data_IF_353108602813
#
_entry.id   IF_353108602813
#
_cell.length_a   1.000
_cell.length_b   1.000
_cell.length_c   1.000
_cell.angle_alpha   90.00
_cell.angle_beta   90.00
_cell.angle_gamma   90.00
#
_symmetry.space_group_name_H-M   'P 1'
#
loop_
_entity.id
_entity.type
_entity.pdbx_description
1 polymer ?
#
# COMPACT_ATOMS: atom_id res chain seq x y z
N UNK A 1 2.08 -23.92 -20.26
CA UNK A 1 2.65 -23.22 -21.02
C UNK A 1 3.59 -22.36 -20.30
N UNK A 2 4.59 -22.69 -19.62
CA UNK A 2 5.13 -21.63 -19.16
C UNK A 2 5.49 -20.40 -20.36
N UNK A 3 5.00 -19.62 -20.13
CA UNK A 3 6.36 -17.95 -20.85
C UNK A 3 7.67 -18.21 -20.82
N UNK A 4 8.49 -18.39 -21.40
CA UNK A 4 9.66 -17.80 -20.99
C UNK A 4 9.89 -16.16 -21.08
N UNK A 5 9.70 -15.92 -20.05
CA UNK A 5 9.85 -14.63 -19.77
C UNK A 5 11.50 -14.06 -19.40
N UNK A 6 11.99 -13.33 -20.89
CA UNK A 6 13.47 -13.44 -21.25
C UNK A 6 14.12 -12.12 -20.10
N UNK A 7 15.13 -12.37 -19.78
CA UNK A 7 15.78 -11.49 -18.64
C UNK A 7 15.96 -10.04 -19.50
N UNK A 8 15.22 -8.95 -19.18
CA UNK A 8 15.67 -7.78 -18.91
C UNK A 8 16.49 -6.97 -18.42
N UNK A 9 17.34 -6.02 -19.93
CA UNK A 9 18.53 -5.11 -19.24
C UNK A 9 17.70 -3.61 -19.11
N UNK A 10 18.20 -3.19 -17.76
CA UNK A 10 17.80 -1.58 -17.14
C UNK A 10 18.90 -1.07 -17.13
N UNK A 11 19.49 0.14 -17.44
CA UNK A 11 20.80 1.07 -17.72
C UNK A 11 22.25 0.05 -17.88
N UNK A 12 22.10 -1.06 -16.84
CA UNK A 12 23.46 -1.99 -17.42
C UNK A 12 22.90 -3.43 -16.50
N UNK A 13 21.73 -3.39 -15.72
CA UNK A 13 21.75 -4.07 -14.66
C UNK A 13 20.20 -5.15 -15.75
N UNK A 14 20.68 -6.18 -14.82
CA UNK A 14 19.26 -7.97 -15.81
C UNK A 14 18.74 -7.90 -14.44
N UNK A 15 17.25 -7.98 -15.09
CA UNK A 15 16.01 -7.68 -14.12
C UNK A 15 15.42 -9.10 -14.60
N UNK A 16 15.42 -10.63 -13.42
CA UNK A 16 15.13 -11.80 -13.77
C UNK A 16 13.63 -11.80 -12.71
N UNK A 17 13.14 -11.97 -13.50
CA UNK A 17 11.15 -11.99 -12.99
C UNK A 17 10.80 -12.86 -11.61
N UNK A 18 11.93 -13.89 -11.77
CA UNK A 18 11.62 -15.09 -10.74
C UNK A 18 12.23 -14.44 -9.36
N UNK A 19 13.77 -13.91 -9.55
CA UNK A 19 13.96 -13.14 -8.18
C UNK A 19 12.89 -12.10 -7.48
N UNK A 20 12.57 -11.49 -8.57
CA UNK A 20 11.64 -10.40 -7.96
C UNK A 20 10.65 -10.87 -7.46
N UNK A 21 10.07 -11.89 -7.98
CA UNK A 21 8.91 -12.79 -7.44
C UNK A 21 9.44 -13.07 -5.55
N UNK A 22 10.83 -13.26 -5.30
CA UNK A 22 10.97 -13.57 -3.75
C UNK A 22 10.79 -12.58 -3.11
N UNK A 23 10.15 -11.54 -3.24
CA UNK A 23 9.43 -9.77 -2.74
C UNK A 23 7.89 -10.17 -2.34
N UNK A 24 6.98 -10.16 -1.49
CA UNK A 24 5.54 -10.01 -1.99
C UNK A 24 5.10 -8.55 -2.79
N UNK A 25 4.08 -8.95 -3.75
CA UNK A 25 3.79 -7.94 -5.10
C UNK A 25 3.49 -6.59 -4.09
N UNK A 26 2.87 -6.51 -3.06
CA UNK A 26 2.44 -5.59 -2.46
C UNK A 26 3.48 -4.74 -2.29
N UNK A 27 4.38 -5.28 -1.31
CA UNK A 27 5.34 -4.54 -1.06
C UNK A 27 6.57 -3.52 -1.66
N UNK A 28 6.74 -4.69 -2.98
CA UNK A 28 7.33 -3.85 -3.85
C UNK A 28 6.85 -2.77 -4.59
N UNK A 29 5.47 -2.77 -4.52
CA UNK A 29 5.24 -1.56 -5.12
C UNK A 29 4.84 -0.43 -4.32
N UNK A 30 4.47 -0.91 -2.68
CA UNK A 30 4.31 0.52 -1.91
C UNK A 30 5.41 0.86 -1.58
N UNK A 31 6.64 0.14 -1.68
CA UNK A 31 8.15 0.57 -0.97
C UNK A 31 8.91 1.39 -2.35
N UNK A 32 8.47 0.56 -3.62
CA UNK A 32 9.17 1.60 -4.31
C UNK A 32 10.17 0.56 -4.85
N UNK A 33 10.37 -0.93 -4.48
CA UNK A 33 11.74 -1.82 -4.63
C UNK A 33 11.68 -2.83 -5.40
N UNK A 34 12.36 -2.89 -6.54
CA UNK A 34 13.07 -4.51 -6.80
C UNK A 34 14.00 -4.86 -7.10
N UNK A 35 13.79 -6.14 -6.99
CA UNK A 35 15.54 -6.94 -7.21
C UNK A 35 16.24 -7.06 -8.37
N UNK A 36 17.12 -6.14 -8.40
CA UNK A 36 18.33 -6.40 -9.74
C UNK A 36 18.61 -7.98 -10.02
N UNK A 37 19.18 -8.80 -10.81
CA UNK A 37 20.02 -9.55 -10.96
C UNK A 37 19.43 -10.82 -11.00
N UNK A 38 20.28 -12.15 -11.46
CA UNK A 38 19.42 -12.91 -10.72
C UNK A 38 20.08 -13.36 -9.23
N UNK A 39 19.02 -13.75 -8.23
CA UNK A 39 19.02 -14.31 -6.68
C UNK A 39 18.99 -16.06 -7.05
N UNK A 40 20.03 -16.45 -6.90
CA UNK A 40 20.22 -18.04 -6.12
C UNK A 40 19.81 -17.72 -4.69
N UNK A 41 18.58 -18.64 -4.47
CA UNK A 41 18.36 -18.72 -2.94
C UNK A 41 19.20 -19.52 -1.80
N UNK A 42 20.26 -20.33 -2.80
CA UNK A 42 21.34 -21.26 -1.97
C UNK A 42 22.29 -20.23 -1.83
N UNK A 43 22.49 -19.51 -2.42
CA UNK A 43 23.84 -18.16 -3.27
C UNK A 43 24.28 -17.74 -1.73
N UNK A 44 25.38 -16.92 -1.47
CA UNK A 44 26.12 -16.05 -0.91
C UNK A 44 26.39 -14.73 -0.92
N UNK A 45 25.82 -14.65 -2.51
CA UNK A 45 26.32 -13.28 -3.17
C UNK A 45 25.52 -11.80 -2.73
N UNK A 46 25.84 -11.06 -2.88
CA UNK A 46 25.19 -9.61 -2.56
C UNK A 46 24.10 -9.74 -3.04
N UNK A 47 23.14 -8.55 -2.80
CA UNK A 47 21.80 -9.14 -3.94
C UNK A 47 21.65 -7.18 -3.75
N UNK A 48 21.33 -7.06 -5.36
CA UNK A 48 21.26 -5.31 -5.79
C UNK A 48 19.79 -5.39 -5.74
N UNK A 49 19.18 -4.14 -5.11
CA UNK A 49 17.93 -3.83 -4.91
C UNK A 49 17.80 -2.32 -5.29
N UNK A 50 16.99 -2.08 -6.38
CA UNK A 50 16.74 -1.12 -7.23
C UNK A 50 15.47 -0.14 -6.20
N UNK A 51 16.10 0.85 -5.58
CA UNK A 51 14.66 1.61 -4.91
C UNK A 51 14.52 3.14 -5.41
N UNK A 52 13.47 3.40 -5.51
CA UNK A 52 13.21 4.48 -6.12
C UNK A 52 14.09 5.86 -4.57
N UNK A 53 13.48 5.82 -3.54
CA UNK A 53 13.87 6.12 -2.46
C UNK A 53 15.30 5.14 -1.16
N UNK A 54 16.25 5.60 -1.63
CA UNK A 54 17.48 4.33 -1.29
C UNK A 54 17.66 5.09 0.05
N UNK A 55 17.28 6.30 0.74
CA UNK A 55 17.27 6.66 1.63
C UNK A 55 16.51 6.24 3.13
N UNK A 56 15.68 5.58 2.76
CA UNK A 56 14.31 4.92 3.31
C UNK A 56 14.73 3.35 3.70
N UNK A 57 15.25 3.98 5.25
CA UNK A 57 15.89 2.77 6.04
C UNK A 57 14.99 1.42 6.72
N UNK A 58 13.66 2.03 7.07
CA UNK A 58 12.58 1.11 6.58
C UNK A 58 12.47 0.10 5.68
N UNK A 59 12.33 0.22 4.75
CA UNK A 59 12.30 -0.24 3.70
C UNK A 59 13.32 -1.40 3.60
N UNK A 60 14.54 -1.16 3.44
CA UNK A 60 16.10 -1.94 4.03
C UNK A 60 16.41 -2.64 5.18
N UNK A 61 15.74 -2.10 6.44
CA UNK A 61 15.47 -3.37 7.54
C UNK A 61 15.03 -4.63 7.07
N UNK A 62 13.47 -4.25 6.45
CA UNK A 62 12.44 -5.02 6.03
C UNK A 62 13.06 -6.00 5.27
N UNK A 63 14.10 -5.84 3.90
CA UNK A 63 14.48 -6.48 3.25
C UNK A 63 15.50 -7.64 3.80
N UNK A 64 16.62 -6.71 4.38
CA UNK A 64 17.47 -7.04 4.93
C UNK A 64 17.10 -8.38 5.98
N UNK A 65 15.84 -7.96 6.67
CA UNK A 65 15.62 -9.05 7.81
C UNK A 65 15.52 -10.69 7.35
N UNK A 66 14.55 -10.30 5.37
CA UNK A 66 13.84 -11.47 4.77
C UNK A 66 15.09 -12.21 3.86
N UNK A 67 16.14 -11.70 3.77
CA UNK A 67 17.34 -12.13 2.76
C UNK A 67 18.73 -12.76 3.95
N UNK A 68 18.54 -12.20 4.93
CA UNK A 68 19.93 -12.47 5.97
C UNK A 68 20.31 -14.12 5.95
N UNK A 69 21.62 -13.73 5.62
CA UNK A 69 22.81 -13.54 6.39
C UNK A 69 23.26 -12.57 5.10
N UNK A 70 22.73 -12.27 3.80
CA UNK A 70 23.36 -12.04 2.70
C UNK A 70 23.22 -10.11 3.12
N UNK A 71 24.23 -9.49 2.11
CA UNK A 71 24.37 -8.21 2.33
C UNK A 71 23.60 -7.69 0.96
N UNK A 72 22.59 -7.04 1.34
CA UNK A 72 21.53 -5.63 0.61
C UNK A 72 22.78 -4.49 0.09
N UNK A 73 22.76 -4.25 -1.36
CA UNK A 73 22.72 -3.56 -1.94
C UNK A 73 22.36 -2.38 -2.50
N UNK A 74 21.81 -1.36 -2.27
CA UNK A 74 20.80 -0.60 -3.14
C UNK A 74 20.93 0.30 -4.28
N UNK A 75 20.32 0.20 -5.09
CA UNK A 75 20.69 1.05 -5.93
C UNK A 75 19.42 1.69 -6.03
N UNK A 76 20.08 3.22 -6.23
CA UNK A 76 19.04 4.43 -6.62
C UNK A 76 18.47 4.30 -7.97
N UNK A 77 17.30 4.19 -8.00
CA UNK A 77 16.49 4.22 -9.55
C UNK A 77 15.01 5.37 -9.56
N UNK A 78 14.84 5.60 -10.68
CA UNK A 78 13.60 6.56 -10.91
C UNK A 78 12.70 5.64 -10.82
N UNK A 79 11.52 6.35 -10.34
CA UNK A 79 9.80 5.48 -9.63
C UNK A 79 9.43 4.99 -10.93
N UNK A 80 9.30 5.50 -12.27
CA UNK A 80 8.91 5.54 -13.55
C UNK A 80 9.72 3.75 -13.66
N UNK A 81 10.63 4.00 -13.78
CA UNK A 81 11.54 2.38 -14.28
C UNK A 81 11.63 1.53 -13.00
N UNK A 82 11.51 1.98 -11.77
CA UNK A 82 11.05 0.52 -10.47
C UNK A 82 9.60 0.27 -11.11
N UNK A 83 8.74 1.16 -11.16
CA UNK A 83 7.05 0.52 -11.69
C UNK A 83 7.36 -0.06 -12.93
N UNK A 84 8.02 0.44 -14.39
CA UNK A 84 8.15 -0.36 -15.30
C UNK A 84 8.47 -2.20 -14.79
N UNK A 85 10.16 -1.62 -14.61
CA UNK A 85 10.13 -3.35 -14.28
C UNK A 85 9.48 -4.38 -13.04
N UNK A 86 8.92 -3.70 -11.89
CA UNK A 86 7.62 -4.54 -11.38
C UNK A 86 6.61 -4.96 -12.31
N UNK A 87 5.99 -4.10 -13.29
CA UNK A 87 4.92 -4.47 -14.14
C UNK A 87 5.00 -5.46 -14.90
N UNK A 88 6.13 -5.39 -15.64
CA UNK A 88 6.62 -6.82 -16.26
C UNK A 88 7.00 -7.86 -15.52
N UNK A 89 7.42 -7.66 -14.52
CA UNK A 89 8.44 -8.49 -13.84
C UNK A 89 6.59 -9.97 -13.05
N UNK A 90 5.51 -8.91 -12.44
CA UNK A 90 4.65 -9.36 -12.36
C UNK A 90 3.55 -9.49 -13.42
N UNK A 91 3.80 -10.08 -14.95
CA UNK A 91 3.10 -9.82 -15.99
C UNK A 91 1.72 -8.37 -15.75
N UNK A 92 1.79 -7.63 -14.78
CA UNK A 92 0.70 -6.62 -14.58
C UNK A 92 1.01 -5.74 -16.00
N UNK A 93 0.01 -6.34 -17.30
CA UNK A 93 0.09 -5.36 -18.11
C UNK A 93 -0.95 -4.17 -17.89
N UNK A 94 -0.07 -3.11 -17.16
CA UNK A 94 -0.43 -1.92 -17.22
C UNK A 94 -1.01 -1.53 -18.48
N UNK A 95 -2.22 -0.62 -19.31
CA UNK A 95 -2.45 -0.33 -20.61
C UNK A 95 -1.52 0.61 -20.25
N UNK A 96 -0.58 0.97 -21.29
CA UNK A 96 -0.05 2.22 -21.07
C UNK A 96 -0.79 3.37 -21.66
N UNK A 97 -1.50 4.18 -20.73
CA UNK A 97 -1.90 5.31 -20.89
C UNK A 97 -0.78 6.05 -22.42
N UNK A 98 -0.69 5.58 -23.60
CA UNK A 98 -0.11 5.88 -24.30
C UNK A 98 -1.49 6.94 -24.20
N UNK A 99 -1.55 8.47 -23.54
CA UNK A 99 -1.91 9.41 -24.04
C UNK A 99 -1.83 10.07 -25.23
N UNK A 100 -2.41 9.63 -26.47
CA UNK A 100 -2.64 9.71 -27.99
C UNK A 100 -3.15 11.41 -27.91
N UNK A 101 -2.04 12.09 -27.83
CA UNK A 101 -2.51 13.54 -27.19
C UNK A 101 -3.20 14.20 -28.92
N UNK A 102 -3.90 13.69 -29.66
CA UNK A 102 -4.62 13.69 -31.14
C UNK A 102 -5.57 13.26 -31.62
N UNK A 103 -6.11 12.81 -30.00
CA UNK A 103 -8.02 11.91 -30.68
C UNK A 103 -9.16 12.75 -29.33
N UNK A 104 -8.92 14.05 -28.93
CA UNK A 104 -10.16 13.66 -28.14
C UNK A 104 -10.14 15.73 -28.61
N UNK A 105 -10.56 16.31 -29.65
CA UNK A 105 -10.58 17.17 -29.94
C UNK A 105 -12.49 17.26 -29.38
N UNK A 106 -12.66 17.03 -28.10
CA UNK A 106 -13.80 17.15 -27.58
C UNK A 106 -13.67 18.69 -26.56
N UNK A 107 -15.06 19.66 -26.82
CA UNK A 107 -14.82 20.44 -26.50
C UNK A 107 -15.22 20.78 -24.81
N UNK A 108 -13.98 21.74 -23.62
CA UNK A 108 -14.21 22.08 -23.10
C UNK A 108 -15.50 23.01 -22.54
N UNK A 109 -16.76 22.90 -22.38
CA UNK A 109 -17.49 24.13 -21.70
C UNK A 109 -16.57 24.81 -20.73
N UNK A 110 -16.46 25.57 -20.63
CA UNK A 110 -15.74 26.79 -19.68
C UNK A 110 -17.35 26.76 -18.87
N UNK A 111 -16.49 26.40 -17.43
CA UNK A 111 -17.99 26.58 -16.15
C UNK A 111 -16.58 27.35 -15.59
N UNK A 112 -17.05 28.85 -15.48
CA UNK A 112 -15.62 29.65 -13.99
C UNK A 112 -16.39 28.92 -12.97
N UNK A 113 -15.00 28.53 -12.26
CA UNK A 113 -15.53 28.25 -10.85
C UNK A 113 -14.04 29.16 -10.40
N UNK A 114 -14.89 30.53 -10.07
CA UNK A 114 -13.83 30.99 -9.03
C UNK A 114 -13.59 30.47 -7.74
N UNK A 115 -12.17 30.45 -7.42
CA UNK A 115 -11.40 29.91 -6.50
C UNK A 115 -11.44 31.23 -5.29
N UNK A 116 -12.36 30.85 -4.76
CA UNK A 116 -12.45 32.15 -3.52
C UNK A 116 -11.13 31.41 -2.27
N UNK A 117 -10.07 32.25 -2.22
CA UNK A 117 -9.27 32.56 -1.64
C UNK A 117 -9.55 32.09 -0.09
N UNK A 118 -9.07 31.17 0.92
CA UNK A 118 -9.48 30.81 2.28
C UNK A 118 -7.87 30.30 2.81
N UNK A 119 -7.26 31.33 2.93
CA UNK A 119 -5.92 31.04 3.98
C UNK A 119 -6.28 30.58 5.12
N UNK A 120 -6.02 29.15 5.32
CA UNK A 120 -6.12 28.91 7.01
C UNK A 120 -5.02 28.02 7.71
N UNK A 121 -4.28 29.17 8.79
CA UNK A 121 -2.94 28.68 9.21
C UNK A 121 -2.94 27.30 10.01
N UNK A 122 -3.06 26.01 9.96
CA UNK A 122 -3.17 25.03 10.78
C UNK A 122 -1.70 24.92 11.95
N UNK A 123 -1.30 25.66 13.02
CA UNK A 123 -0.40 25.64 13.60
C UNK A 123 -0.26 23.66 14.26
N UNK A 124 0.42 23.22 14.16
CA UNK A 124 0.27 21.71 14.90
C UNK A 124 0.93 21.87 15.37
N UNK A 125 1.17 22.11 17.09
CA UNK A 125 1.97 22.13 18.20
C UNK A 125 1.73 20.28 17.98
N UNK A 126 3.11 20.09 17.82
CA UNK A 126 3.35 18.85 18.99
C UNK A 126 3.78 18.69 20.72
N UNK A 127 2.43 18.38 20.88
CA UNK A 127 2.84 17.79 22.53
C UNK A 127 3.58 15.84 22.19
N UNK A 128 4.34 15.85 23.53
CA UNK A 128 4.95 14.46 23.49
C UNK A 128 4.12 13.44 24.41
N UNK A 129 4.10 12.12 24.22
CA UNK A 129 3.25 11.72 24.26
C UNK A 129 4.59 10.52 25.31
N UNK A 130 4.09 11.01 27.02
CA UNK A 130 5.20 10.04 27.86
C UNK A 130 4.99 8.50 28.00
N UNK A 131 5.37 7.75 27.30
CA UNK A 131 5.00 5.98 27.64
C UNK A 131 5.39 5.64 29.20
N UNK A 132 4.82 5.96 30.18
CA UNK A 132 5.14 5.27 31.47
C UNK A 132 3.98 4.62 32.16
N UNK A 133 4.03 3.31 31.89
CA UNK A 133 2.67 2.21 32.10
C UNK A 133 1.73 1.84 32.31
N UNK A 134 1.56 0.52 31.58
CA UNK A 134 0.57 0.35 31.56
C UNK A 134 0.46 -1.26 32.09
N UNK A 135 -0.10 -1.69 33.48
CA UNK A 135 -0.66 -2.43 33.23
C UNK A 135 -1.45 -3.32 32.66
N UNK A 136 -1.43 -4.79 32.10
CA UNK A 136 -2.55 -5.41 31.70
C UNK A 136 -3.53 -5.72 32.66
N UNK A 137 -4.37 -4.89 32.19
CA UNK A 137 -5.75 -4.96 33.38
C UNK A 137 -6.63 -6.16 32.59
N UNK A 138 -7.07 -7.45 32.46
CA UNK A 138 -7.75 -8.54 31.74
C UNK A 138 -9.08 -8.01 31.04
N UNK A 139 -9.05 -8.24 29.78
CA UNK A 139 -10.33 -7.66 28.96
C UNK A 139 -11.71 -8.61 29.08
N UNK A 140 -12.38 -7.94 29.80
CA UNK A 140 -13.79 -8.97 30.06
C UNK A 140 -14.63 -8.50 28.56
N UNK A 141 -15.48 -9.14 27.81
CA UNK A 141 -15.96 -9.31 26.92
C UNK A 141 -16.86 -7.85 26.82
N UNK A 142 -17.12 -7.11 25.73
CA UNK A 142 -17.76 -5.66 25.83
C UNK A 142 -18.29 -5.59 24.34
N UNK A 143 -19.93 -5.52 24.56
CA UNK A 143 -20.49 -4.77 23.80
C UNK A 143 -20.34 -3.29 22.95
N UNK A 144 -20.30 -3.18 21.54
CA UNK A 144 -19.53 -2.18 20.97
C UNK A 144 -20.44 -0.91 20.41
N UNK A 145 -20.78 -0.23 21.56
CA UNK A 145 -21.74 0.96 21.22
C UNK A 145 -21.32 2.13 20.15
N UNK A 146 -21.85 1.34 18.70
CA UNK A 146 -21.08 2.40 17.92
C UNK A 146 -22.23 3.92 17.56
N UNK A 147 -22.32 4.69 18.93
CA UNK A 147 -22.77 5.43 19.02
C UNK A 147 -22.95 7.05 19.05
N UNK A 148 -21.66 6.99 18.50
CA UNK A 148 -20.82 9.07 18.78
C UNK A 148 -18.93 8.62 18.08
N UNK A 149 -18.77 8.85 16.17
CA UNK A 149 -18.03 10.08 16.51
C UNK A 149 -17.99 10.33 15.01
N UNK A 150 -17.76 11.32 14.25
CA UNK A 150 -17.19 12.02 13.40
C UNK A 150 -17.75 12.18 11.74
N UNK A 151 -18.49 12.66 11.50
CA UNK A 151 -18.47 13.34 10.34
C UNK A 151 -18.46 12.22 8.88
N UNK A 152 -18.83 11.18 8.47
CA UNK A 152 -18.51 10.43 7.67
C UNK A 152 -19.52 11.10 7.12
N UNK A 153 -19.39 11.01 5.43
CA UNK A 153 -19.71 11.98 4.18
C UNK A 153 -20.99 10.97 3.78
N UNK A 154 -22.00 11.48 4.42
CA UNK A 154 -23.30 10.75 4.09
C UNK A 154 -23.48 10.86 2.63
N UNK A 155 -24.31 9.47 1.80
CA UNK A 155 -25.33 9.56 0.94
C UNK A 155 -26.01 10.31 1.03
N UNK A 156 -27.01 10.80 -0.30
CA UNK A 156 -28.24 11.38 -0.36
C UNK A 156 -28.97 10.89 1.30
N UNK A 157 -29.13 9.74 0.97
CA UNK A 157 -29.98 8.68 1.62
C UNK A 157 -29.71 8.69 3.12
N UNK A 158 -28.64 9.13 3.49
CA UNK A 158 -28.39 9.88 5.16
C UNK A 158 -27.41 8.33 5.98
N UNK A 159 -27.52 7.27 4.90
CA UNK A 159 -27.04 5.70 5.37
C UNK A 159 -25.38 5.97 5.23
N UNK A 160 -24.94 5.03 5.87
CA UNK A 160 -23.10 4.83 5.32
C UNK A 160 -23.20 3.30 4.48
N UNK A 161 -22.53 3.71 3.17
CA UNK A 161 -22.14 2.79 2.67
C UNK A 161 -21.47 1.40 3.15
N UNK A 162 -21.85 0.48 2.70
CA UNK A 162 -21.44 -0.69 3.29
C UNK A 162 -19.51 -1.11 3.07
N UNK A 163 -19.17 -0.26 1.76
CA UNK A 163 -17.72 0.19 2.02
C UNK A 163 -17.24 0.77 3.09
N UNK A 164 -17.64 2.31 3.52
CA UNK A 164 -17.55 2.70 4.67
C UNK A 164 -17.61 1.75 6.23
N UNK A 165 -18.67 1.18 6.23
CA UNK A 165 -19.28 0.44 7.07
C UNK A 165 -17.95 -0.56 7.54
N UNK A 166 -17.42 -1.02 6.73
CA UNK A 166 -16.42 -2.55 6.38
C UNK A 166 -15.08 -1.67 6.78
N UNK A 167 -14.66 -0.52 6.02
CA UNK A 167 -13.38 0.44 6.09
C UNK A 167 -13.20 0.56 7.91
N UNK A 168 -14.40 1.15 8.49
CA UNK A 168 -14.48 1.42 10.08
C UNK A 168 -14.37 0.39 10.77
N UNK A 169 -15.04 -0.84 10.54
CA UNK A 169 -14.97 -1.85 11.09
C UNK A 169 -13.42 -2.60 11.33
N UNK A 170 -12.74 -2.57 10.35
CA UNK A 170 -11.19 -3.26 9.91
C UNK A 170 -10.09 -2.16 10.82
N UNK A 171 -10.56 -0.93 10.39
CA UNK A 171 -9.67 0.04 11.65
C UNK A 171 -9.76 -0.07 12.57
N UNK A 172 -10.79 -0.11 13.37
CA UNK A 172 -11.24 -0.51 15.12
C UNK A 172 -10.54 -1.90 15.31
N UNK A 173 -10.92 -2.28 14.45
CA UNK A 173 -10.19 -4.12 14.51
C UNK A 173 -8.26 -3.97 14.76
N UNK A 174 -7.63 -3.12 13.96
CA UNK A 174 -6.31 -2.70 13.87
C UNK A 174 -6.07 -2.02 15.17
N UNK A 175 -6.95 -1.07 15.42
CA UNK A 175 -6.67 -0.04 16.61
C UNK A 175 -6.39 -0.97 18.06
N UNK A 176 -7.59 -2.27 17.63
CA UNK A 176 -7.51 -2.93 19.16
C UNK A 176 -6.86 -4.02 19.70
N UNK A 177 -5.86 -4.24 18.28
CA UNK A 177 -4.81 -5.59 18.06
C UNK A 177 -5.92 -6.65 17.90
N UNK A 178 -7.28 -6.60 17.00
CA UNK A 178 -7.73 -8.00 17.27
C UNK A 178 -7.58 -8.63 16.07
N UNK A 179 -7.07 -9.63 16.11
CA UNK A 179 -6.63 -10.88 15.44
C UNK A 179 -7.54 -11.80 14.69
N UNK A 180 -9.06 -11.18 14.86
CA UNK A 180 -9.51 -11.89 14.08
C UNK A 180 -11.59 -10.96 14.34
N UNK A 181 -12.05 -10.90 13.12
CA UNK A 181 -13.54 -10.12 13.06
C UNK A 181 -14.67 -11.27 12.92
N UNK A 182 -15.44 -11.71 14.00
CA UNK A 182 -16.31 -12.70 13.71
C UNK A 182 -17.62 -11.81 13.19
N UNK A 183 -18.32 -12.35 11.79
CA UNK A 183 -19.11 -11.65 11.96
C UNK A 183 -20.50 -13.09 11.53
N UNK A 184 -21.68 -12.98 12.62
CA UNK A 184 -22.65 -13.76 12.30
C UNK A 184 -24.07 -13.29 12.02
N UNK A 185 -24.80 -13.84 11.01
CA UNK A 185 -26.04 -13.77 10.75
C UNK A 185 -27.20 -14.22 11.67
N UNK A 186 -27.38 -13.28 12.25
CA UNK A 186 -28.36 -13.43 13.74
C UNK A 186 -29.88 -13.61 12.78
N UNK A 187 -30.41 -14.90 12.34
CA UNK A 187 -31.59 -14.85 11.46
C UNK A 187 -32.46 -14.70 13.14
N UNK A 188 -32.96 -13.79 13.15
CA UNK A 188 -34.35 -13.44 13.92
C UNK A 188 -35.52 -14.46 13.37
N UNK A 189 -36.19 -15.67 13.82
CA UNK A 189 -36.94 -16.18 13.60
C UNK A 189 -38.22 -15.38 13.88
N UNK A 190 -38.96 -14.93 12.84
CA UNK A 190 -40.05 -13.98 13.48
C UNK A 190 -41.43 -15.14 13.44
N UNK A 191 -41.56 -15.34 14.82
CA UNK A 191 -42.47 -16.48 15.90
C UNK A 191 -44.02 -15.36 14.77
N UNK A 192 -44.21 -16.31 13.66
CA UNK A 192 -45.64 -16.04 13.13
C UNK A 192 -46.69 -16.46 14.71
#
# INVERSE_FOLDING_TARGET
MNAAIEPMRYKDHVIHPASVKLLPQVFCFSSSAVILGEVDLAGSDPIEVGMAEPHNLNTLDTITRRFSPRRIIPVQMTVDDVTRALNMAYGISTPALETDANLLGAVVPQGEVEFARMDDRVQVAQEPIDYADQEYERIDTLDVDMGRRGRSKRTDDGQPSVVHVVNDMLMDALRRGATDIHLENERKAVKL
#
